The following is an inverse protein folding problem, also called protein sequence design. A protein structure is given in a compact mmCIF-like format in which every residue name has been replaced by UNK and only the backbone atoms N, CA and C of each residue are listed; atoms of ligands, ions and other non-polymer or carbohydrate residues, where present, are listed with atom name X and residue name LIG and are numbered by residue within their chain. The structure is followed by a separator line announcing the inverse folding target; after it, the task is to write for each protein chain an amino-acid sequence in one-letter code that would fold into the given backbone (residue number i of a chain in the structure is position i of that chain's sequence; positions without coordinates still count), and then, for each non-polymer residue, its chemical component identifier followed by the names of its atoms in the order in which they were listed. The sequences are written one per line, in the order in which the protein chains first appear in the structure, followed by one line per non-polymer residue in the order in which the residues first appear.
data_IF_192231249198
#
_entry.id   IF_192231249198
#
_cell.length_a   1.000
_cell.length_b   1.000
_cell.length_c   1.000
_cell.angle_alpha   90.00
_cell.angle_beta   90.00
_cell.angle_gamma   90.00
#
_symmetry.space_group_name_H-M   'P 1'
#
loop_
_entity.id
_entity.type
_entity.pdbx_description
1 polymer ?
#
# COMPACT_ATOMS: atom_id res chain seq x y z
N UNK A 1 25.28 3.60 15.37
CA UNK A 1 25.10 4.10 14.13
C UNK A 1 23.47 3.76 14.15
N UNK A 2 23.31 5.44 13.53
CA UNK A 2 21.33 5.24 13.61
C UNK A 2 20.64 4.12 12.68
N UNK A 3 19.86 3.75 12.88
CA UNK A 3 19.29 2.09 12.10
C UNK A 3 18.24 2.76 11.18
N UNK A 4 17.46 2.98 10.45
CA UNK A 4 16.21 3.06 9.63
C UNK A 4 15.53 1.44 9.18
N UNK A 5 14.47 1.73 10.25
CA UNK A 5 13.27 0.59 10.47
C UNK A 5 12.30 0.87 8.91
N UNK A 6 12.00 0.20 8.29
CA UNK A 6 11.11 0.15 7.17
C UNK A 6 10.10 -1.01 7.19
N UNK A 7 8.69 -1.25 8.10
CA UNK A 7 8.23 -2.24 7.97
C UNK A 7 7.08 -2.23 6.35
N UNK A 8 7.42 -3.32 5.77
CA UNK A 8 7.28 -3.68 4.61
C UNK A 8 6.21 -4.60 4.50
N UNK A 9 4.92 -4.83 4.07
CA UNK A 9 4.00 -6.13 3.82
C UNK A 9 4.97 -7.50 3.15
N UNK A 10 5.06 -8.85 3.60
CA UNK A 10 5.64 -9.81 3.48
C UNK A 10 4.63 -10.17 1.86
N UNK A 11 3.46 -9.94 1.91
CA UNK A 11 2.47 -10.30 1.21
C UNK A 11 2.77 -10.12 -0.48
N UNK A 12 3.25 -11.63 -0.81
CA UNK A 12 3.50 -11.42 -2.40
C UNK A 12 2.33 -11.98 -2.71
N UNK A 13 1.77 -11.02 -3.48
CA UNK A 13 0.13 -11.17 -4.22
C UNK A 13 0.44 -12.14 -5.29
N UNK A 14 0.52 -13.22 -5.19
CA UNK A 14 0.09 -14.70 -6.02
C UNK A 14 -1.43 -14.98 -5.50
N UNK A 15 -2.03 -14.17 -6.38
CA UNK A 15 -3.80 -14.26 -6.69
C UNK A 15 -3.49 -15.76 -7.75
N UNK A 16 -3.27 -17.25 -6.85
CA UNK A 16 -3.72 -18.31 -7.55
C UNK A 16 -4.81 -18.30 -7.09
N UNK A 17 -6.05 -18.12 -8.21
CA UNK A 17 -7.42 -18.93 -7.68
C UNK A 17 -7.16 -20.43 -7.78
N UNK A 18 -7.10 -21.03 -6.47
CA UNK A 18 -7.25 -22.56 -6.29
C UNK A 18 -8.20 -22.68 -5.31
N UNK A 19 -9.48 -23.42 -5.73
CA UNK A 19 -10.32 -23.95 -5.27
C UNK A 19 -9.71 -24.66 -4.23
N UNK A 20 -9.55 -25.12 -2.88
CA UNK A 20 -9.66 -26.44 -2.22
C UNK A 20 -10.80 -26.92 -1.58
N UNK A 21 -11.11 -28.10 -1.58
CA UNK A 21 -12.42 -28.51 -1.03
C UNK A 21 -12.22 -28.30 0.37
N UNK A 22 -13.60 -28.58 1.26
CA UNK A 22 -13.31 -27.93 2.51
C UNK A 22 -12.90 -29.44 3.49
N UNK A 23 -11.97 -29.01 4.23
CA UNK A 23 -11.76 -29.57 5.28
C UNK A 23 -12.52 -29.70 7.01
N UNK A 24 -12.39 -30.69 7.60
CA UNK A 24 -13.23 -30.83 8.40
C UNK A 24 -12.83 -29.88 9.84
N UNK A 25 -13.89 -29.89 10.82
CA UNK A 25 -13.69 -29.14 11.89
C UNK A 25 -12.32 -30.21 12.75
N UNK A 26 -11.84 -29.31 13.74
CA UNK A 26 -11.12 -29.68 14.54
C UNK A 26 -11.48 -30.42 15.85
N UNK A 27 -11.01 -31.99 16.31
CA UNK A 27 -11.22 -31.72 17.27
C UNK A 27 -11.25 -31.64 18.95
N UNK A 28 -12.25 -31.52 19.95
CA UNK A 28 -11.49 -30.60 21.12
C UNK A 28 -10.91 -30.84 22.24
N UNK A 29 -10.30 -29.64 22.85
CA UNK A 29 -8.85 -29.84 24.10
C UNK A 29 -9.83 -30.62 25.08
N UNK A 30 -8.90 -30.96 25.95
CA UNK A 30 -9.06 -31.24 27.70
C UNK A 30 -8.29 -29.97 28.19
N UNK A 31 -8.69 -30.05 29.43
CA UNK A 31 -8.37 -28.55 30.48
C UNK A 31 -6.56 -29.38 31.42
N UNK A 32 -6.16 -28.39 32.35
CA UNK A 32 -5.83 -28.75 33.35
C UNK A 32 -4.77 -27.74 34.00
N UNK A 33 -5.31 -26.84 35.16
CA UNK A 33 -4.16 -25.88 35.37
C UNK A 33 -2.93 -27.01 36.01
N UNK A 34 -1.70 -25.99 36.66
CA UNK A 34 -0.80 -25.20 37.31
C UNK A 34 0.24 -24.97 37.56
N UNK A 35 1.24 -23.76 37.80
CA UNK A 35 2.15 -23.42 38.68
C UNK A 35 2.85 -22.67 38.18
N UNK A 36 3.54 -21.63 38.66
CA UNK A 36 4.15 -20.02 39.17
C UNK A 36 5.54 -20.62 39.32
N UNK A 37 6.57 -20.78 38.34
CA UNK A 37 8.23 -20.33 38.67
C UNK A 37 8.93 -20.04 37.65
N UNK A 38 9.47 -18.81 38.27
CA UNK A 38 10.27 -17.89 38.16
C UNK A 38 10.74 -18.09 35.97
N UNK A 39 10.54 -16.94 35.26
CA UNK A 39 11.40 -16.80 33.78
C UNK A 39 12.55 -15.84 34.36
N UNK A 40 14.16 -16.19 33.45
CA UNK A 40 14.82 -15.93 32.91
C UNK A 40 15.12 -14.55 31.93
N UNK A 41 16.00 -13.67 31.40
CA UNK A 41 15.51 -12.78 30.82
C UNK A 41 15.07 -12.61 29.36
N UNK A 42 14.16 -11.61 29.04
CA UNK A 42 13.80 -12.30 27.52
C UNK A 42 14.58 -11.76 26.06
N UNK A 43 14.44 -12.45 25.80
CA UNK A 43 14.84 -12.63 24.04
C UNK A 43 14.02 -12.48 22.96
N UNK A 44 12.90 -11.79 22.54
CA UNK A 44 12.12 -11.59 21.64
C UNK A 44 12.80 -11.95 20.58
N UNK A 45 12.18 -13.54 20.14
CA UNK A 45 13.13 -14.23 19.03
C UNK A 45 12.46 -13.66 18.03
N UNK A 46 13.46 -12.56 16.67
CA UNK A 46 13.50 -12.82 15.46
C UNK A 46 13.97 -13.57 14.75
N UNK A 47 13.44 -14.45 14.18
CA UNK A 47 14.51 -15.28 12.76
C UNK A 47 14.73 -14.54 11.72
N UNK A 48 16.49 -14.77 12.01
CA UNK A 48 16.87 -13.72 10.59
C UNK A 48 16.91 -14.85 9.63
N UNK A 49 15.78 -14.50 8.57
CA UNK A 49 15.55 -15.28 7.73
C UNK A 49 16.47 -14.78 6.31
N UNK A 50 16.90 -15.81 5.41
CA UNK A 50 17.26 -15.60 4.08
C UNK A 50 16.28 -14.67 3.02
N UNK A 51 16.47 -13.81 2.06
CA UNK A 51 15.77 -13.34 1.33
C UNK A 51 14.33 -13.37 1.05
N UNK A 52 13.44 -13.03 1.01
CA UNK A 52 12.54 -13.42 0.55
C UNK A 52 12.72 -13.70 -1.55
N UNK A 53 12.05 -14.32 -1.82
CA UNK A 53 11.95 -14.91 -3.48
C UNK A 53 12.88 -13.86 -3.97
N UNK A 54 11.85 -12.70 -3.82
CA UNK A 54 11.73 -12.03 -4.80
C UNK A 54 12.59 -10.50 -4.59
N UNK A 55 12.90 -10.60 -3.12
CA UNK A 55 13.61 -9.37 -2.95
C UNK A 55 15.18 -10.04 -2.68
N UNK A 56 15.76 -10.94 -3.68
CA UNK A 56 16.90 -11.53 -3.15
C UNK A 56 17.87 -10.76 -4.33
N UNK A 57 17.53 -10.27 -5.46
CA UNK A 57 18.72 -9.96 -6.52
C UNK A 57 19.39 -8.25 -5.59
N UNK A 58 18.06 -7.65 -5.25
CA UNK A 58 18.11 -6.57 -4.77
C UNK A 58 18.58 -6.53 -3.64
N UNK A 59 18.28 -7.50 -2.48
CA UNK A 59 19.25 -7.40 -1.21
C UNK A 59 20.73 -7.77 -1.66
N UNK A 60 20.85 -8.36 -2.40
CA UNK A 60 22.71 -9.17 -3.09
C UNK A 60 23.34 -7.65 -3.74
N UNK A 61 22.09 -6.84 -4.28
CA UNK A 61 22.96 -5.56 -4.61
C UNK A 61 23.28 -4.61 -3.49
N UNK A 62 22.35 -4.66 -2.68
CA UNK A 62 22.23 -3.44 -1.55
C UNK A 62 23.05 -3.56 -0.52
N UNK A 63 23.27 -4.97 -0.31
CA UNK A 63 23.92 -5.70 0.86
C UNK A 63 25.89 -5.13 0.44
N UNK A 64 25.98 -5.30 -0.67
CA UNK A 64 27.34 -4.72 -0.72
C UNK A 64 27.67 -3.16 -0.27
N UNK A 65 27.00 -2.46 0.01
CA UNK A 65 27.30 -1.16 -0.37
C UNK A 65 26.22 -0.30 1.14
N UNK A 66 25.77 -0.85 1.87
CA UNK A 66 25.07 -0.86 2.76
C UNK A 66 24.32 -1.73 4.17
N UNK A 67 24.62 -1.45 5.45
CA UNK A 67 24.39 -2.76 6.11
C UNK A 67 22.91 -2.95 6.04
N UNK A 68 22.14 -4.33 5.67
CA UNK A 68 21.08 -4.53 5.49
C UNK A 68 20.46 -5.40 6.08
N UNK A 69 19.68 -5.61 7.21
CA UNK A 69 19.03 -6.78 8.16
C UNK A 69 17.77 -6.97 8.25
N UNK A 70 17.29 -7.99 7.37
CA UNK A 70 15.97 -8.07 7.91
C UNK A 70 15.44 -8.92 8.70
N UNK A 71 13.98 -8.57 9.19
CA UNK A 71 13.63 -9.04 10.32
C UNK A 71 12.18 -9.34 9.81
N UNK A 72 11.81 -10.58 10.02
CA UNK A 72 10.53 -10.80 9.91
C UNK A 72 9.30 -11.40 10.88
N UNK A 73 8.20 -10.96 10.59
CA UNK A 73 7.47 -10.79 12.06
C UNK A 73 6.03 -10.10 11.46
N UNK A 74 4.54 -10.62 12.34
CA UNK A 74 3.69 -9.90 12.27
C UNK A 74 3.93 -8.26 13.26
N UNK A 75 3.13 -7.35 12.48
CA UNK A 75 2.94 -6.48 12.94
C UNK A 75 1.32 -6.15 14.29
N UNK A 76 1.33 -7.43 14.20
CA UNK A 76 0.09 -7.55 15.36
C UNK A 76 1.15 -8.03 16.80
N UNK A 77 1.97 -8.65 16.45
CA UNK A 77 3.15 -8.85 17.70
C UNK A 77 3.75 -7.97 18.06
N UNK A 78 3.48 -7.31 19.29
CA UNK A 78 3.66 -6.73 20.11
C UNK A 78 5.82 -6.39 20.64
N UNK A 79 5.62 -8.02 20.75
CA UNK A 79 7.61 -8.10 21.46
C UNK A 79 8.16 -8.11 20.13
N UNK A 80 7.75 -8.44 19.22
CA UNK A 80 8.43 -8.42 17.77
C UNK A 80 8.52 -6.74 17.49
N UNK A 81 7.34 -6.16 17.81
CA UNK A 81 7.93 -4.89 16.92
C UNK A 81 8.50 -4.10 18.39
N UNK A 82 8.46 -4.26 19.70
CA UNK A 82 9.51 -4.11 20.74
C UNK A 82 11.02 -3.87 20.23
N UNK A 83 10.88 -5.32 19.62
CA UNK A 83 12.11 -5.72 19.07
C UNK A 83 13.26 -5.13 17.66
N UNK A 84 12.27 -4.82 17.08
CA UNK A 84 12.30 -4.14 15.30
C UNK A 84 12.79 -2.61 15.84
N UNK A 85 12.28 -2.15 16.56
CA UNK A 85 12.37 -0.69 16.94
C UNK A 85 13.44 -0.26 17.70
N UNK A 86 14.12 -1.54 18.72
CA UNK A 86 15.31 -1.30 19.27
C UNK A 86 16.29 -0.84 18.59
N UNK A 87 16.95 0.46 19.00
CA UNK A 87 18.18 1.66 18.38
C UNK A 87 18.11 1.84 16.54
N UNK A 88 16.50 2.04 16.32
CA UNK A 88 15.89 2.81 15.10
C UNK A 88 15.73 4.27 15.64
N UNK A 89 16.79 4.92 14.58
CA UNK A 89 16.33 6.37 14.60
C UNK A 89 15.22 6.91 14.16
N UNK A 90 14.28 6.02 13.45
CA UNK A 90 13.15 6.64 12.00
C UNK A 90 12.15 4.73 11.84
N UNK A 91 11.61 5.20 12.05
CA UNK A 91 10.02 4.52 10.78
C UNK A 91 9.67 4.75 10.35
N UNK A 92 9.67 4.17 8.99
CA UNK A 92 8.99 4.10 7.59
C UNK A 92 7.89 3.50 7.76
N UNK A 93 6.91 3.47 7.92
CA UNK A 93 5.55 2.57 8.37
C UNK A 93 5.28 2.55 6.60
N UNK A 94 5.31 1.21 5.90
CA UNK A 94 4.39 1.14 4.56
C UNK A 94 3.66 -0.46 4.50
N UNK A 95 3.69 -1.19 5.89
CA UNK A 95 2.71 -2.16 5.91
C UNK A 95 1.34 -2.06 6.13
N UNK A 96 0.49 -2.47 5.20
CA UNK A 96 -0.92 -2.26 4.95
C UNK A 96 -1.49 -3.04 3.81
N UNK A 97 -2.60 -3.96 4.53
CA UNK A 97 -3.34 -4.49 3.59
C UNK A 97 -4.19 -3.62 2.34
N UNK A 98 -4.00 -3.80 1.12
CA UNK A 98 -4.51 -2.89 0.04
C UNK A 98 -5.64 -3.40 -0.22
N UNK A 99 -6.91 -3.11 -0.26
CA UNK A 99 -7.53 -3.94 -0.98
C UNK A 99 -8.59 -2.90 -1.33
N UNK A 100 -8.84 -2.43 -2.62
CA UNK A 100 -9.99 -1.67 -3.36
C UNK A 100 -11.03 -2.95 -3.84
N UNK A 101 -11.17 -3.54 -3.25
CA UNK A 101 -12.57 -4.93 -3.52
C UNK A 101 -13.23 -5.41 -2.80
N UNK A 102 -12.97 -5.15 -1.55
CA UNK A 102 -13.38 -5.84 -0.30
C UNK A 102 -13.32 -7.22 -0.22
N UNK A 103 -11.84 -7.83 -0.97
CA UNK A 103 -11.95 -9.10 -0.94
C UNK A 103 -11.55 -9.57 0.19
N UNK A 104 -11.14 -8.72 1.05
CA UNK A 104 -10.48 -9.20 2.06
C UNK A 104 -11.46 -8.45 3.62
N UNK A 105 -11.65 -9.47 4.99
CA UNK A 105 -12.64 -9.04 5.26
C UNK A 105 -12.43 -7.64 6.23
N UNK A 106 -13.46 -6.63 6.35
CA UNK A 106 -13.30 -5.61 7.45
C UNK A 106 -12.29 -5.78 8.79
N UNK A 107 -12.55 -6.47 9.51
CA UNK A 107 -12.13 -6.73 10.96
C UNK A 107 -10.54 -7.10 10.50
N UNK A 108 -9.99 -7.77 9.49
CA UNK A 108 -8.82 -7.90 9.07
C UNK A 108 -8.28 -6.86 8.69
N UNK A 109 -8.81 -5.77 7.55
CA UNK A 109 -8.16 -4.60 7.41
C UNK A 109 -8.15 -3.93 8.49
N UNK A 110 -8.97 -3.67 9.24
CA UNK A 110 -8.99 -2.96 10.25
C UNK A 110 -7.62 -3.03 10.85
N UNK A 111 -7.75 -4.10 11.86
CA UNK A 111 -6.57 -5.00 12.43
C UNK A 111 -4.93 -4.59 12.38
N UNK A 112 -4.96 -4.95 10.66
CA UNK A 112 -3.73 -4.71 10.19
C UNK A 112 -3.52 -3.20 10.45
N UNK A 113 -3.95 -2.73 9.19
CA UNK A 113 -3.53 -1.23 9.07
C UNK A 113 -4.18 -0.44 10.12
N UNK A 114 -4.70 -0.59 11.24
CA UNK A 114 -4.97 0.43 12.47
C UNK A 114 -4.33 0.26 13.67
N UNK A 115 -5.10 -1.29 14.00
CA UNK A 115 -4.00 -1.50 14.75
C UNK A 115 -2.59 -2.02 15.26
N UNK A 116 -2.52 -2.38 13.89
CA UNK A 116 -1.07 -2.82 13.43
C UNK A 116 -0.12 -1.21 13.57
N UNK A 117 -0.78 -0.03 13.08
CA UNK A 117 0.11 1.12 13.24
C UNK A 117 -0.03 1.75 14.64
N UNK A 118 -1.08 1.60 15.65
CA UNK A 118 -1.17 1.95 16.56
C UNK A 118 0.02 0.91 17.51
N UNK A 119 0.49 0.09 17.18
CA UNK A 119 0.90 -1.03 18.34
C UNK A 119 2.42 -0.71 17.60
N UNK A 120 2.68 -0.21 16.40
CA UNK A 120 4.10 0.46 15.70
C UNK A 120 4.16 1.65 16.19
N UNK A 121 3.56 2.03 16.44
CA UNK A 121 3.80 3.49 17.15
C UNK A 121 4.05 3.36 19.03
N UNK A 122 3.10 2.84 19.57
CA UNK A 122 3.77 2.47 20.73
C UNK A 122 4.88 2.11 21.12
N UNK A 123 5.74 0.60 20.43
CA UNK A 123 6.90 0.51 19.94
C UNK A 123 7.79 1.59 19.69
N UNK A 124 7.39 2.71 19.16
CA UNK A 124 8.55 3.48 19.02
C UNK A 124 8.52 4.04 20.19
N UNK A 125 7.57 4.40 21.28
CA UNK A 125 7.35 5.54 21.99
C UNK A 125 8.47 4.57 23.31
N UNK A 126 7.85 3.39 23.35
CA UNK A 126 9.25 2.51 24.38
C UNK A 126 10.54 2.10 23.65
N UNK A 127 10.63 2.22 22.59
CA UNK A 127 11.79 2.20 21.99
C UNK A 127 12.81 3.61 22.04
N UNK A 128 12.21 4.34 21.98
CA UNK A 128 12.66 5.88 21.98
C UNK A 128 12.87 6.19 20.92
N UNK A 129 12.34 5.73 19.42
CA UNK A 129 12.13 6.17 18.07
C UNK A 129 11.40 7.82 18.04
N UNK A 130 12.66 8.66 17.47
CA UNK A 130 12.42 9.58 17.58
C UNK A 130 11.48 10.61 15.92
N UNK A 131 11.33 9.53 15.28
CA UNK A 131 10.66 10.19 13.88
C UNK A 131 10.01 8.57 13.24
N UNK A 132 8.46 9.02 12.92
CA UNK A 132 7.46 8.51 12.23
C UNK A 132 7.20 8.75 10.93
N UNK A 133 7.07 8.10 10.16
CA UNK A 133 6.43 8.37 9.02
C UNK A 133 5.59 7.43 8.16
N UNK A 134 4.56 7.81 7.97
CA UNK A 134 3.43 6.66 7.68
C UNK A 134 2.94 6.99 6.14
N UNK A 135 3.10 5.70 5.36
CA UNK A 135 2.34 6.02 3.30
C UNK A 135 0.76 5.79 3.97
N UNK A 136 0.31 6.97 3.79
CA UNK A 136 -1.40 6.87 4.07
C UNK A 136 -1.57 6.46 2.46
N UNK A 137 -2.49 7.34 2.22
CA UNK A 137 -3.14 7.31 0.48
C UNK A 137 -3.98 8.52 0.10
N UNK A 138 -3.84 8.18 -0.55
CA UNK A 138 -5.38 9.68 -1.27
C UNK A 138 -6.33 9.28 -1.17
N UNK A 139 -6.74 7.82 -1.01
CA UNK A 139 -8.49 7.42 -0.53
C UNK A 139 -8.79 8.10 0.71
N UNK A 140 -7.98 8.70 1.68
CA UNK A 140 -8.53 9.38 2.98
C UNK A 140 -9.25 10.37 2.62
N UNK A 141 -8.54 10.99 1.44
CA UNK A 141 -9.67 12.17 0.78
C UNK A 141 -10.06 11.88 -0.28
N UNK A 142 -10.52 10.74 -0.61
CA UNK A 142 -11.73 10.52 -1.56
C UNK A 142 -10.46 9.62 -2.94
N UNK A 143 -11.61 9.74 -4.28
CA UNK A 143 -12.60 10.80 -4.71
C UNK A 143 -14.01 9.79 -3.38
N UNK A 144 -14.79 10.71 -3.70
CA UNK A 144 -16.09 10.23 -3.01
C UNK A 144 -17.61 10.06 -3.73
N UNK A 145 -17.49 10.32 -4.93
CA UNK A 145 -18.20 10.07 -6.29
C UNK A 145 -17.80 10.14 -7.81
N UNK A 146 -18.06 9.46 -8.40
CA UNK A 146 -17.79 9.10 -9.53
C UNK A 146 -18.10 10.79 -10.69
N UNK A 147 -19.00 12.01 -10.10
CA UNK A 147 -20.16 12.53 -10.26
C UNK A 147 -19.15 14.00 -10.31
N UNK A 148 -18.07 13.74 -8.92
CA UNK A 148 -17.57 14.79 -8.80
C UNK A 148 -16.30 15.28 -9.61
N UNK A 149 -15.82 16.22 -9.78
CA UNK A 149 -14.58 16.59 -10.39
C UNK A 149 -13.83 17.59 -9.54
N UNK A 150 -12.85 16.65 -8.88
CA UNK A 150 -12.11 17.48 -8.33
C UNK A 150 -10.29 17.43 -8.71
N UNK A 151 -10.04 18.57 -9.34
CA UNK A 151 -8.82 19.15 -9.72
C UNK A 151 -7.42 19.66 -9.14
N UNK A 152 -6.77 19.48 -8.96
CA UNK A 152 -5.63 19.97 -8.37
C UNK A 152 -5.83 20.38 -6.44
N UNK A 153 -6.14 19.41 -6.54
CA UNK A 153 -6.80 19.55 -4.74
C UNK A 153 -5.44 19.97 -4.17
N UNK A 154 -5.59 20.53 -2.24
CA UNK A 154 -4.16 20.70 -1.71
C UNK A 154 -4.75 20.52 -0.57
N UNK A 155 -3.91 20.56 0.00
CA UNK A 155 -4.14 19.93 2.11
C UNK A 155 -5.07 21.08 2.41
N UNK A 156 -5.13 22.36 1.62
CA UNK A 156 -6.05 23.75 2.31
C UNK A 156 -7.36 22.81 2.25
N UNK A 157 -8.08 22.27 1.41
CA UNK A 157 -8.85 21.66 0.96
C UNK A 157 -9.82 20.92 1.71
N UNK A 158 -9.35 20.52 2.99
CA UNK A 158 -9.62 19.35 4.02
C UNK A 158 -10.78 18.59 3.41
N UNK A 159 -10.35 17.50 2.20
CA UNK A 159 -10.87 16.69 2.40
C UNK A 159 -10.51 15.50 2.80
N UNK A 160 -12.21 14.78 3.09
CA UNK A 160 -12.36 13.34 3.94
C UNK A 160 -13.05 12.42 2.99
N UNK A 161 -12.43 11.22 3.04
CA UNK A 161 -13.12 9.88 2.83
C UNK A 161 -14.63 10.22 3.42
N UNK A 162 -15.99 10.14 2.20
CA UNK A 162 -17.61 9.54 2.79
C UNK A 162 -17.16 8.07 2.43
N UNK A 163 -16.44 7.16 2.06
CA UNK A 163 -16.37 5.75 1.96
C UNK A 163 -16.65 5.37 3.15
N UNK A 164 -17.68 4.17 3.20
CA UNK A 164 -17.42 3.51 4.79
C UNK A 164 -16.08 1.96 4.38
N UNK A 165 -15.73 2.04 2.93
CA UNK A 165 -14.89 0.78 2.61
C UNK A 165 -13.93 0.70 3.43
N UNK A 166 -13.46 -0.99 3.82
CA UNK A 166 -12.52 -0.71 4.52
C UNK A 166 -11.30 -0.16 4.68
N UNK A 167 -10.67 -0.52 3.35
CA UNK A 167 -9.10 0.29 3.17
C UNK A 167 -9.24 1.36 3.50
N UNK A 168 -10.54 2.52 2.51
CA UNK A 168 -10.10 3.87 2.89
C UNK A 168 -10.57 4.62 3.90
N UNK A 169 -11.31 3.59 5.29
CA UNK A 169 -11.30 4.09 6.29
C UNK A 169 -10.38 3.64 7.21
N UNK A 170 -9.89 2.54 7.10
CA UNK A 170 -8.12 1.94 7.32
C UNK A 170 -6.91 3.11 7.65
N UNK A 171 -7.20 3.41 6.64
CA UNK A 171 -6.03 4.49 6.27
C UNK A 171 -6.46 5.89 6.76
N UNK A 172 -7.37 6.49 6.95
CA UNK A 172 -8.19 7.52 7.37
C UNK A 172 -7.61 7.47 8.68
N UNK A 173 -8.37 6.41 9.40
CA UNK A 173 -8.04 6.25 10.89
C UNK A 173 -6.32 5.74 11.50
N UNK A 174 -6.01 5.17 10.55
CA UNK A 174 -4.21 4.66 11.16
C UNK A 174 -3.38 6.54 10.90
N UNK A 175 -4.02 7.10 9.63
CA UNK A 175 -3.35 8.83 9.67
C UNK A 175 -3.81 9.20 10.70
N UNK A 176 -5.19 9.47 11.19
CA UNK A 176 -5.64 9.97 12.51
C UNK A 176 -4.58 9.76 13.72
N UNK A 177 -4.25 8.35 14.15
CA UNK A 177 -4.04 8.08 15.04
C UNK A 177 -2.12 8.51 15.09
N UNK A 178 -1.75 8.55 13.47
CA UNK A 178 -0.17 8.88 13.62
C UNK A 178 -0.16 10.31 13.62
N UNK A 179 -1.31 11.22 13.40
CA UNK A 179 -0.94 12.76 13.31
C UNK A 179 -1.16 13.07 15.11
N UNK A 180 -2.33 12.72 15.58
CA UNK A 180 -2.86 12.79 17.09
C UNK A 180 -1.04 11.99 18.12
N UNK A 181 -0.26 11.20 17.58
CA UNK A 181 0.82 10.31 18.22
C UNK A 181 1.78 11.74 17.97
N UNK A 182 2.49 12.69 17.09
CA UNK A 182 3.31 13.50 17.22
C UNK A 182 2.85 14.79 18.23
N UNK A 183 3.92 14.88 18.76
CA UNK A 183 4.40 15.37 20.27
C UNK A 183 4.44 14.43 21.57
N UNK A 184 4.02 13.06 21.32
CA UNK A 184 4.44 12.13 22.12
C UNK A 184 5.79 12.18 23.08
N UNK A 185 5.81 12.02 24.36
CA UNK A 185 6.79 12.12 25.15
C UNK A 185 7.45 10.44 24.77
N UNK A 186 8.76 10.56 24.50
CA UNK A 186 9.19 9.17 24.32
C UNK A 186 10.24 8.26 25.98
N UNK A 187 10.47 7.87 25.72
CA UNK A 187 11.13 6.83 27.17
C UNK A 187 12.56 7.73 27.46
N UNK A 188 13.22 8.18 26.84
CA UNK A 188 14.53 9.11 26.87
C UNK A 188 14.79 10.75 27.42
N UNK A 189 13.00 11.28 27.54
CA UNK A 189 12.66 12.63 27.69
C UNK A 189 12.72 13.27 26.19
N UNK A 190 12.67 12.27 24.89
CA UNK A 190 12.77 13.27 23.61
C UNK A 190 11.07 12.99 23.38
N UNK A 191 11.07 13.67 21.96
CA UNK A 191 9.87 13.65 21.55
C UNK A 191 9.30 13.27 20.34
N UNK A 192 8.15 12.05 20.10
CA UNK A 192 7.98 11.58 18.81
C UNK A 192 7.65 12.68 17.90
N UNK A 193 8.08 12.40 16.71
CA UNK A 193 7.28 13.50 15.65
C UNK A 193 6.94 12.65 14.45
N UNK A 194 5.98 12.87 13.83
CA UNK A 194 5.31 11.62 12.83
C UNK A 194 5.31 13.22 11.33
N UNK A 195 4.52 12.12 10.87
CA UNK A 195 4.37 12.72 8.99
C UNK A 195 3.63 11.73 8.50
N UNK A 196 2.58 11.94 8.00
CA UNK A 196 1.79 11.38 7.01
C UNK A 196 2.30 11.51 5.26
N UNK A 197 2.53 10.90 4.38
CA UNK A 197 2.41 11.16 2.89
C UNK A 197 1.11 10.59 2.08
N UNK A 198 0.48 10.96 1.05
CA UNK A 198 -0.60 10.16 0.91
C UNK A 198 -0.12 10.36 -0.77
N UNK A 199 0.49 9.20 -1.01
CA UNK A 199 0.76 8.67 -2.46
C UNK A 199 -0.58 8.74 -3.17
N UNK A 200 -0.89 8.98 -4.85
CA UNK A 200 -1.95 8.83 -5.45
C UNK A 200 -1.26 7.15 -5.86
N UNK A 201 -2.02 6.95 -7.12
CA UNK A 201 -1.90 5.67 -7.57
C UNK A 201 -0.48 5.11 -7.79
N UNK A 202 0.05 4.39 -7.03
CA UNK A 202 1.40 4.00 -7.56
C UNK A 202 2.23 3.10 -8.74
N UNK A 203 2.82 3.39 -9.55
CA UNK A 203 3.24 2.65 -10.69
C UNK A 203 4.53 2.34 -10.85
N UNK A 204 5.39 1.73 -11.33
CA UNK A 204 6.78 1.02 -11.16
C UNK A 204 6.67 -0.26 -11.26
N UNK A 205 8.02 -0.36 -11.06
CA UNK A 205 8.80 -2.18 -11.41
C UNK A 205 8.31 -2.31 -10.15
N UNK A 206 7.58 -3.66 -10.13
CA UNK A 206 7.16 -4.38 -8.64
C UNK A 206 5.60 -4.10 -7.76
N UNK A 207 4.96 -2.85 -9.37
CA UNK A 207 3.60 -2.88 -8.86
C UNK A 207 2.76 -3.61 -8.97
N UNK A 208 2.00 -4.65 -7.63
CA UNK A 208 1.08 -5.26 -7.67
C UNK A 208 -0.37 -5.44 -8.32
N UNK A 209 -0.35 -4.08 -8.44
CA UNK A 209 -1.70 -3.36 -9.63
C UNK A 209 -1.37 -4.07 -11.08
N UNK A 210 0.12 -3.65 -11.26
CA UNK A 210 0.06 -3.46 -12.74
C UNK A 210 0.43 -5.09 -13.09
N UNK A 211 1.24 -5.63 -12.12
CA UNK A 211 1.33 -7.27 -12.47
C UNK A 211 0.37 -7.92 -12.18
N UNK A 212 -0.85 -7.66 -11.53
CA UNK A 212 -2.15 -8.22 -11.64
C UNK A 212 -3.01 -7.79 -12.80
N UNK A 213 -2.95 -6.65 -13.63
CA UNK A 213 -3.73 -6.17 -15.13
C UNK A 213 -2.96 -6.54 -15.47
N UNK A 214 -1.87 -7.14 -16.02
CA UNK A 214 -0.70 -7.43 -16.85
C UNK A 214 -1.27 -9.17 -17.07
N UNK A 215 -0.82 -10.10 -16.05
CA UNK A 215 -0.70 -11.14 -15.71
C UNK A 215 -2.89 -11.64 -16.33
N UNK A 216 -3.57 -11.17 -15.91
CA UNK A 216 -4.76 -11.18 -16.35
C UNK A 216 -5.28 -10.69 -18.18
N UNK A 217 -4.47 -9.91 -18.39
CA UNK A 217 -4.33 -9.52 -20.02
C UNK A 217 -3.58 -10.72 -20.56
N UNK A 218 -2.02 -11.43 -20.24
CA UNK A 218 -1.90 -12.22 -20.81
C UNK A 218 -2.71 -13.58 -21.14
N UNK A 219 -3.30 -13.82 -19.90
CA UNK A 219 -4.58 -14.81 -19.94
C UNK A 219 -5.39 -14.59 -20.84
N UNK A 220 -5.77 -13.46 -21.35
CA UNK A 220 -6.61 -13.08 -21.85
C UNK A 220 -6.19 -12.24 -23.19
N UNK A 221 -5.24 -12.99 -24.10
CA UNK A 221 -4.76 -12.77 -25.02
C UNK A 221 -4.04 -11.51 -25.52
N UNK A 222 -3.23 -11.17 -24.21
CA UNK A 222 -3.08 -9.58 -24.31
C UNK A 222 -4.12 -8.60 -24.09
N UNK A 223 -5.50 -8.92 -24.18
CA UNK A 223 -6.29 -7.94 -23.69
C UNK A 223 -6.57 -7.54 -22.45
N UNK A 224 -5.48 -6.32 -22.36
CA UNK A 224 -6.73 -5.88 -21.01
C UNK A 224 -7.97 -4.72 -20.72
N UNK A 225 -8.42 -5.11 -19.83
CA UNK A 225 -9.76 -4.34 -19.30
C UNK A 225 -10.02 -3.26 -18.96
N UNK A 226 -10.79 -2.55 -19.54
CA UNK A 226 -11.01 -1.40 -19.81
C UNK A 226 -12.33 -0.94 -18.95
N UNK A 227 -11.92 -0.44 -17.61
CA UNK A 227 -13.20 -0.14 -16.38
C UNK A 227 -13.57 1.24 -16.68
N UNK A 228 -12.21 2.16 -17.04
CA UNK A 228 -12.66 3.20 -17.38
C UNK A 228 -12.55 4.38 -18.58
N UNK A 229 -13.64 4.85 -18.81
CA UNK A 229 -13.32 6.05 -20.19
C UNK A 229 -13.16 7.15 -19.83
N UNK A 230 -13.34 7.85 -18.35
CA UNK A 230 -13.64 9.27 -18.34
C UNK A 230 -12.32 9.63 -17.11
N UNK A 231 -12.31 8.90 -15.83
CA UNK A 231 -11.22 8.60 -15.11
C UNK A 231 -10.08 9.88 -15.43
N UNK A 232 -9.60 10.20 -15.07
CA UNK A 232 -8.35 11.13 -15.09
C UNK A 232 -7.99 11.64 -13.47
N UNK A 233 -6.53 10.99 -13.11
CA UNK A 233 -5.82 11.02 -11.67
C UNK A 233 -4.48 11.49 -11.98
N UNK A 234 -3.20 12.09 -11.07
CA UNK A 234 -1.84 11.66 -11.49
C UNK A 234 -1.19 10.94 -11.08
N UNK A 235 -1.05 9.63 -11.19
CA UNK A 235 -0.32 8.48 -11.19
C UNK A 235 1.26 8.92 -10.29
N UNK A 236 2.05 7.98 -9.58
CA UNK A 236 3.37 8.70 -8.96
C UNK A 236 4.12 7.19 -8.91
N UNK A 237 4.94 7.58 -9.54
CA UNK A 237 6.37 6.21 -9.75
C UNK A 237 6.86 5.74 -8.48
N UNK A 238 6.94 4.76 -8.05
CA UNK A 238 7.44 4.24 -6.74
C UNK A 238 8.66 4.83 -6.36
N UNK A 239 9.15 5.27 -7.38
CA UNK A 239 10.70 5.23 -7.00
C UNK A 239 10.81 7.21 -6.12
N UNK A 240 9.85 7.98 -6.98
CA UNK A 240 9.62 9.26 -6.48
C UNK A 240 8.62 8.95 -5.31
N UNK A 241 7.54 7.94 -5.06
CA UNK A 241 7.31 8.05 -3.92
C UNK A 241 8.06 7.69 -2.70
N UNK A 242 9.18 7.05 -2.88
CA UNK A 242 10.16 6.53 -2.21
C UNK A 242 11.22 7.59 -1.84
N UNK A 243 11.47 8.43 -2.71
CA UNK A 243 12.38 9.56 -2.37
C UNK A 243 11.34 10.45 -1.68
N UNK A 244 10.40 10.77 -1.98
CA UNK A 244 9.34 11.49 -0.67
C UNK A 244 9.48 11.10 0.44
N UNK A 245 9.50 9.68 0.68
CA UNK A 245 9.82 9.82 2.20
C UNK A 245 11.26 9.78 3.20
N UNK A 246 12.28 10.10 1.78
CA UNK A 246 13.65 10.02 2.45
C UNK A 246 13.55 11.96 2.81
N UNK A 247 12.90 12.96 2.07
CA UNK A 247 12.32 13.73 2.03
C UNK A 247 11.70 14.10 2.99
N UNK A 248 11.13 13.92 3.43
CA UNK A 248 10.29 13.78 4.95
C UNK A 248 11.18 13.43 5.87
N UNK A 249 11.51 12.69 5.84
CA UNK A 249 12.62 11.97 7.08
C UNK A 249 13.90 13.06 6.72
N UNK A 250 14.40 13.82 5.82
CA UNK A 250 15.47 14.56 6.26
C UNK A 250 15.17 16.03 6.72
N UNK A 251 13.37 16.51 6.51
CA UNK A 251 12.99 17.96 6.89
C UNK A 251 12.62 17.59 8.27
N UNK A 252 12.52 16.36 8.62
CA UNK A 252 11.91 16.12 10.28
C UNK A 252 13.11 16.21 10.73
N UNK A 253 14.34 15.69 10.35
CA UNK A 253 15.66 16.08 11.30
C UNK A 253 16.15 17.33 10.62
N UNK A 254 15.44 18.22 10.31
CA UNK A 254 16.12 19.34 10.36
C UNK A 254 15.32 20.61 11.26
N UNK A 255 16.05 20.43 12.04
CA UNK A 255 15.07 21.65 13.54
C UNK A 255 14.76 22.66 12.69
N UNK A 256 15.14 23.11 11.81
CA UNK A 256 14.18 24.56 11.20
C UNK A 256 13.19 24.08 10.29
N UNK A 257 13.34 22.93 9.92
CA UNK A 257 11.89 22.43 9.23
C UNK A 257 10.67 21.84 9.87
N UNK A 258 11.76 21.10 10.90
CA UNK A 258 10.98 20.11 11.25
C UNK A 258 9.39 20.61 12.27
N UNK A 259 9.53 21.89 12.47
CA UNK A 259 8.59 22.64 13.24
C UNK A 259 7.38 22.72 12.44
N UNK A 260 7.22 22.93 11.11
CA UNK A 260 6.87 23.02 10.29
C UNK A 260 6.01 21.51 9.15
N UNK A 261 6.63 20.70 9.59
CA UNK A 261 6.78 19.46 9.01
C UNK A 261 6.07 18.05 9.91
N UNK A 262 6.27 17.88 11.27
CA UNK A 262 5.58 17.53 11.96
C UNK A 262 3.87 17.42 12.57
N UNK A 263 4.02 16.57 12.83
CA UNK A 263 2.30 16.29 12.78
C UNK A 263 1.59 16.73 11.44
N UNK A 264 1.90 16.67 10.31
CA UNK A 264 1.57 17.16 9.14
C UNK A 264 0.88 16.35 7.87
N UNK A 265 0.16 15.82 7.10
CA UNK A 265 0.20 15.17 5.98
C UNK A 265 0.25 16.15 4.49
N UNK A 266 1.00 15.10 3.32
CA UNK A 266 1.58 15.31 2.08
C UNK A 266 0.89 15.34 1.25
N UNK A 267 0.04 15.41 -0.05
CA UNK A 267 0.08 14.85 -1.33
C UNK A 267 1.04 14.55 -1.85
N UNK A 268 1.38 13.18 -2.46
CA UNK A 268 2.54 12.92 -2.92
C UNK A 268 1.86 12.50 -4.57
N UNK A 269 2.43 13.27 -5.21
CA UNK A 269 1.91 12.63 -6.82
C UNK A 269 3.36 13.18 -7.29
N UNK A 270 3.83 13.19 -8.99
CA UNK A 270 4.68 13.67 -10.00
C UNK A 270 4.07 14.47 -11.26
N UNK A 271 5.13 14.43 -12.19
CA UNK A 271 4.42 14.98 -13.66
C UNK A 271 4.53 14.02 -14.27
N UNK A 272 4.24 12.87 -14.41
CA UNK A 272 3.36 11.71 -14.74
C UNK A 272 2.21 12.43 -15.42
N UNK A 273 1.77 12.60 -16.97
CA UNK A 273 0.75 13.11 -17.47
C UNK A 273 -0.57 12.58 -16.38
N UNK A 274 -1.71 13.36 -15.90
CA UNK A 274 -2.98 13.25 -15.78
C UNK A 274 -3.52 12.35 -16.77
N UNK A 275 -4.14 11.05 -16.64
CA UNK A 275 -4.78 9.45 -17.28
C UNK A 275 -5.48 9.02 -16.56
N UNK A 276 -6.23 8.16 -17.37
CA UNK A 276 -6.87 7.11 -16.33
C UNK A 276 -5.71 5.54 -15.77
N UNK A 277 -6.88 4.60 -15.07
CA UNK A 277 -5.48 3.85 -14.71
C UNK A 277 -5.64 2.80 -15.97
N UNK A 278 -6.46 2.53 -16.61
CA UNK A 278 -6.29 1.80 -17.78
C UNK A 278 -5.51 2.66 -19.20
N UNK A 279 -5.50 3.88 -19.07
CA UNK A 279 -4.69 4.33 -20.54
C UNK A 279 -3.09 4.29 -19.81
N UNK A 280 -2.83 4.86 -18.21
CA UNK A 280 -1.62 4.34 -17.77
C UNK A 280 -1.20 2.46 -17.86
N UNK A 281 -1.92 1.98 -18.04
CA UNK A 281 -1.46 0.06 -18.16
C UNK A 281 -1.27 0.07 -19.66
N UNK A 282 -2.13 0.58 -20.48
CA UNK A 282 -1.90 0.47 -21.86
C UNK A 282 -0.99 1.01 -22.16
N UNK A 283 -0.34 2.44 -21.98
CA UNK A 283 0.99 3.10 -22.45
C UNK A 283 2.15 2.43 -22.13
N UNK A 284 2.13 1.53 -21.05
CA UNK A 284 3.12 0.97 -20.08
C UNK A 284 3.65 -0.27 -20.89
N UNK A 285 2.15 -1.20 -21.21
CA UNK A 285 1.97 -2.52 -21.81
C UNK A 285 2.00 -2.68 -23.38
N UNK A 286 1.45 -1.64 -24.23
CA UNK A 286 1.59 -1.76 -25.91
C UNK A 286 2.37 -2.07 -26.87
N UNK A 287 3.65 -1.85 -26.09
CA UNK A 287 4.68 -2.22 -26.95
C UNK A 287 5.34 -3.74 -26.83
N UNK A 288 4.49 -4.01 -25.81
CA UNK A 288 4.88 -5.96 -25.59
C UNK A 288 3.36 -6.49 -25.99
N UNK A 289 2.48 -5.86 -27.03
CA UNK A 289 1.36 -6.54 -27.54
C UNK A 289 0.55 -6.26 -26.60
N UNK A 290 0.01 -5.69 -25.70
CA UNK A 290 -0.97 -5.45 -25.07
C UNK A 290 -2.02 -4.57 -26.22
N UNK A 291 -3.44 -4.44 -25.81
CA UNK A 291 -4.36 -3.96 -26.52
C UNK A 291 -5.35 -3.66 -25.56
N UNK A 292 -5.99 -2.41 -25.44
CA UNK A 292 -7.55 -2.60 -24.78
C UNK A 292 -8.07 -2.89 -25.45
N UNK A 293 -9.27 -3.34 -24.29
CA UNK A 293 -10.77 -3.64 -24.43
C UNK A 293 -11.70 -2.50 -25.76
N UNK A 294 -11.60 -3.52 -26.66
CA UNK A 294 -12.70 -2.02 -27.70
C UNK A 294 -14.06 -2.42 -27.67
N UNK A 295 -14.83 -3.02 -26.57
CA UNK A 295 -15.89 -3.67 -26.22
C UNK A 295 -16.38 -2.55 -25.87
N UNK A 296 -17.80 -2.23 -25.91
CA UNK A 296 -18.70 -1.22 -25.32
C UNK A 296 -18.79 -1.70 -23.84
N UNK A 297 -18.45 -1.03 -22.85
CA UNK A 297 -18.33 -1.04 -21.61
C UNK A 297 -19.69 -0.32 -20.89
N UNK A 298 -20.23 -0.79 -19.91
CA UNK A 298 -21.76 -0.08 -19.47
C UNK A 298 -21.53 0.74 -18.69
N UNK A 299 -22.12 2.23 -19.26
CA UNK A 299 -21.93 3.18 -18.05
C UNK A 299 -21.69 3.27 -16.79
N UNK A 300 -20.84 4.46 -16.49
CA UNK A 300 -21.25 3.98 -15.06
C UNK A 300 -21.98 4.26 -13.71
N UNK A 301 -23.13 4.41 -14.30
CA UNK A 301 -24.00 4.58 -13.25
C UNK A 301 -24.90 2.78 -13.07
N UNK A 302 -25.34 2.21 -14.33
CA UNK A 302 -25.17 0.76 -14.67
C UNK A 302 -24.44 0.41 -13.85
N UNK A 303 -23.23 0.16 -14.28
CA UNK A 303 -21.89 -0.46 -13.12
C UNK A 303 -22.22 -0.31 -11.84
N UNK A 304 -22.48 0.65 -11.40
CA UNK A 304 -22.46 1.41 -9.90
C UNK A 304 -23.64 0.40 -9.49
N UNK A 305 -25.19 0.55 -10.21
CA UNK A 305 -26.55 -0.23 -9.71
C UNK A 305 -25.38 -1.52 -9.58
N UNK A 306 -25.19 -2.14 -10.62
CA UNK A 306 -24.94 -3.67 -10.73
C UNK A 306 -23.83 -4.12 -9.44
N UNK A 307 -22.98 -3.08 -9.10
CA UNK A 307 -22.35 -3.16 -7.81
C UNK A 307 -22.91 -3.43 -6.17
N UNK A 308 -23.88 -2.53 -6.50
CA UNK A 308 -24.88 -2.29 -5.24
C UNK A 308 -25.82 -3.63 -5.47
N UNK A 309 -26.04 -4.02 -6.30
CA UNK A 309 -26.75 -5.52 -6.19
C UNK A 309 -25.98 -6.76 -5.87
N UNK A 310 -24.69 -6.77 -6.69
CA UNK A 310 -23.33 -7.67 -5.83
C UNK A 310 -22.97 -7.97 -4.85
N UNK A 311 -22.80 -6.44 -4.07
CA UNK A 311 -23.15 -5.89 -2.85
C UNK A 311 -23.82 -6.06 -1.64
N UNK A 312 -25.39 -6.55 -2.20
CA UNK A 312 -26.74 -7.26 -1.29
C UNK A 312 -25.99 -8.74 -1.90
N UNK A 313 -25.97 -8.85 -2.48
CA UNK A 313 -25.84 -10.74 -2.82
C UNK A 313 -24.87 -10.92 -1.94
N UNK A 314 -23.84 -10.48 -1.71
CA UNK A 314 -22.17 -10.78 -1.19
C UNK A 314 -23.50 -10.74 0.29
N UNK A 315 -24.19 -9.90 1.08
CA UNK A 315 -23.92 -9.85 2.29
C UNK A 315 -24.61 -10.57 2.79
N UNK A 316 -25.94 -11.00 1.65
CA UNK A 316 -27.20 -12.33 1.88
C UNK A 316 -26.39 -13.33 1.95
N UNK A 317 -25.79 -14.03 1.50
CA UNK A 317 -24.46 -15.03 1.31
C UNK A 317 -23.71 -15.13 2.31
N UNK A 318 -22.97 -14.07 2.89
CA UNK A 318 -22.25 -14.09 3.42
C UNK A 318 -21.72 -15.31 5.44
N UNK A 319 -23.53 -15.30 5.65
CA UNK A 319 -23.38 -16.89 6.43
C UNK A 319 -22.73 -18.00 6.42
N UNK A 320 -23.24 -17.96 4.75
CA UNK A 320 -22.99 -19.43 4.15
C UNK A 320 -22.38 -19.60 3.52
N UNK A 321 -21.55 -19.01 2.66
CA UNK A 321 -20.60 -18.74 1.46
C UNK A 321 -19.71 -17.17 1.14
N UNK A 322 -18.69 -17.42 1.41
CA UNK A 322 -18.01 -16.02 1.26
C UNK A 322 -17.72 -15.78 -0.16
N UNK A 323 -18.95 -15.19 -1.21
CA UNK A 323 -18.92 -14.08 -2.43
C UNK A 323 -17.94 -13.10 -2.18
N UNK A 324 -16.95 -13.57 -3.24
CA UNK A 324 -16.25 -12.27 -3.48
C UNK A 324 -16.66 -11.30 -4.57
N UNK A 325 -17.41 -10.52 -4.67
CA UNK A 325 -17.75 -9.88 -6.25
C UNK A 325 -16.07 -9.27 -6.73
N UNK A 326 -16.73 -9.13 -8.74
CA UNK A 326 -15.76 -8.86 -9.06
C UNK A 326 -15.32 -7.37 -9.30
N UNK A 327 -16.55 -6.38 -8.48
CA UNK A 327 -16.36 -5.01 -8.29
C UNK A 327 -17.04 -4.93 -7.61
N UNK A 328 -17.23 -3.57 -6.97
CA UNK A 328 -18.08 -3.10 -5.94
C UNK A 328 -18.26 -1.42 -6.55
N UNK A 329 -19.01 -0.66 -5.55
CA UNK A 329 -18.92 0.82 -5.98
C UNK A 329 -17.91 1.56 -5.56
N UNK A 330 -17.22 0.95 -4.26
CA UNK A 330 -15.93 1.97 -4.07
C UNK A 330 -15.13 2.03 -5.59
N UNK A 331 -14.98 0.96 -5.80
CA UNK A 331 -13.92 0.28 -7.16
C UNK A 331 -14.31 1.12 -8.34
N UNK A 332 -15.95 1.00 -8.72
CA UNK A 332 -16.40 1.76 -9.64
C UNK A 332 -16.31 3.41 -9.69
N UNK A 333 -16.21 3.96 -8.41
CA UNK A 333 -16.09 5.28 -8.47
C UNK A 333 -14.50 5.74 -8.71
N UNK A 334 -13.61 5.12 -7.89
CA UNK A 334 -12.43 5.01 -7.91
C UNK A 334 -11.32 5.00 -9.40
N UNK A 335 -12.30 4.01 -10.31
CA UNK A 335 -11.98 3.98 -11.68
C UNK A 335 -12.57 5.00 -12.54
N UNK A 336 -13.71 5.59 -12.20
CA UNK A 336 -14.75 6.48 -13.01
C UNK A 336 -14.29 8.02 -12.96
N UNK A 337 -13.99 8.56 -11.52
CA UNK A 337 -13.63 9.90 -10.74
C UNK A 337 -12.50 10.65 -11.84
N UNK A 338 -12.53 11.49 -11.96
CA UNK A 338 -11.53 12.71 -11.75
C UNK A 338 -11.11 13.68 -10.40
N UNK A 339 -9.80 12.89 -10.02
CA UNK A 339 -9.42 13.02 -8.89
C UNK A 339 -7.82 13.58 -9.26
N UNK A 340 -7.81 14.93 -9.20
CA UNK A 340 -5.76 14.78 -9.40
C UNK A 340 -5.85 16.15 -7.80
N UNK A 341 -4.27 15.44 -7.18
CA UNK A 341 -3.92 16.86 -6.48
C UNK A 341 -3.20 17.71 -6.58
N UNK A 342 -2.21 18.57 -6.16
CA UNK A 342 -1.12 19.20 -6.13
C UNK A 342 -0.48 18.66 -5.12
N UNK A 343 0.96 18.90 -5.31
CA UNK A 343 1.94 18.29 -4.40
C UNK A 343 2.82 19.69 -4.36
N UNK A 344 2.37 20.83 -4.31
CA UNK A 344 2.97 21.83 -3.77
C UNK A 344 3.34 22.09 -2.59
N UNK A 345 2.27 21.57 -1.91
CA UNK A 345 2.85 21.73 -0.27
C UNK A 345 4.45 20.96 0.23
N UNK A 346 4.36 19.91 -0.31
CA UNK A 346 5.25 18.75 -0.38
C UNK A 346 6.39 19.40 -0.96
N UNK A 347 6.86 20.33 -2.39
CA UNK A 347 7.70 20.94 -2.57
C UNK A 347 7.97 21.97 -1.67
N UNK A 348 7.26 22.92 -0.67
CA UNK A 348 7.64 23.78 -0.16
C UNK A 348 8.20 23.58 1.15
N UNK A 349 7.74 22.28 1.79
CA UNK A 349 7.83 22.20 3.31
C UNK A 349 8.89 20.77 3.05
N UNK A 350 8.94 19.97 1.90
CA UNK A 350 9.85 19.06 2.19
C UNK A 350 11.16 19.19 1.39
N UNK A 351 10.93 20.12 0.17
CA UNK A 351 11.95 20.13 -1.03
C UNK A 351 11.35 19.50 -2.03
N UNK A 352 10.34 18.34 -1.87
CA UNK A 352 10.16 17.23 -3.18
C UNK A 352 9.91 18.18 -4.51
N UNK A 353 10.85 17.90 -5.15
CA UNK A 353 10.73 17.55 -6.67
C UNK A 353 10.94 15.74 -7.43
N UNK A 354 10.05 15.50 -7.88
CA UNK A 354 10.66 14.16 -8.54
C UNK A 354 11.75 14.13 -8.70
N UNK A 355 12.26 12.51 -8.09
CA UNK A 355 13.38 12.42 -8.72
C UNK A 355 13.46 11.62 -10.12
N UNK A 356 12.90 10.98 -10.54
CA UNK A 356 12.45 10.61 -11.68
C UNK A 356 11.86 11.13 -12.33
N UNK A 357 12.32 11.24 -13.88
CA UNK A 357 11.23 12.05 -14.43
C UNK A 357 9.87 11.05 -15.47
N UNK A 358 9.39 11.27 -15.81
CA UNK A 358 7.92 10.77 -16.62
C UNK A 358 8.45 9.76 -17.97
N UNK A 359 9.25 10.49 -18.44
CA UNK A 359 9.98 9.29 -19.56
C UNK A 359 11.03 8.43 -18.96
N UNK A 360 11.83 8.52 -17.66
CA UNK A 360 12.76 7.41 -17.14
C UNK A 360 11.94 6.50 -16.90
N UNK A 361 10.18 6.82 -15.60
CA UNK A 361 9.91 6.20 -15.14
C UNK A 361 8.88 4.91 -16.07
N UNK A 362 8.34 5.42 -17.08
CA UNK A 362 7.75 4.97 -18.22
C UNK A 362 8.70 4.00 -18.85
N UNK A 363 9.79 4.16 -19.14
CA UNK A 363 10.89 3.53 -19.67
C UNK A 363 11.34 1.97 -18.62
N UNK A 364 11.24 2.60 -17.53
CA UNK A 364 11.92 1.20 -16.50
C UNK A 364 10.38 0.69 -16.21
N UNK A 365 9.48 1.15 -16.29
CA UNK A 365 7.97 0.12 -15.82
C UNK A 365 8.08 -0.67 -17.04
N UNK A 366 8.38 -0.05 -18.51
CA UNK A 366 8.29 -0.71 -19.02
C UNK A 366 8.79 -2.01 -19.71
N UNK A 367 10.27 -1.51 -19.62
CA UNK A 367 11.29 -2.76 -19.48
C UNK A 367 10.59 -4.10 -18.23
N UNK A 368 10.39 -3.86 -17.48
CA UNK A 368 9.84 -4.36 -16.06
C UNK A 368 8.41 -5.37 -16.98
N UNK A 369 7.81 -4.81 -17.12
CA UNK A 369 6.53 -5.51 -18.05
C UNK A 369 7.13 -6.29 -19.27
N UNK A 370 7.94 -5.79 -20.06
CA UNK A 370 8.61 -6.95 -20.84
C UNK A 370 9.22 -8.07 -20.30
N UNK A 371 9.44 -8.22 -18.97
CA UNK A 371 10.27 -9.51 -18.57
C UNK A 371 8.89 -9.74 -17.68
N UNK A 372 7.75 -9.85 -17.75
CA UNK A 372 6.76 -10.30 -17.57
C UNK A 372 6.10 -11.09 -17.89
N UNK A 373 6.54 -10.48 -19.54
CA UNK A 373 6.03 -11.18 -20.93
C UNK A 373 6.68 -12.57 -21.60
N UNK A 374 7.54 -11.70 -21.00
CA UNK A 374 8.97 -13.07 -21.31
C UNK A 374 8.87 -14.75 -20.53
N UNK A 375 9.02 -13.83 -18.93
CA UNK A 375 8.54 -15.07 -18.20
C UNK A 375 7.25 -15.81 -18.17
N UNK A 376 6.28 -15.18 -18.43
CA UNK A 376 4.84 -15.94 -19.19
C UNK A 376 4.84 -16.57 -20.17
N UNK A 377 5.57 -16.26 -21.80
CA UNK A 377 5.83 -16.99 -22.61
C UNK A 377 6.92 -18.31 -22.45
N UNK A 378 7.94 -18.14 -21.71
CA UNK A 378 9.07 -19.32 -21.17
C UNK A 378 7.99 -20.04 -20.31
N UNK A 379 7.15 -20.12 -18.98
CA UNK A 379 6.30 -20.74 -18.55
C UNK A 379 5.43 -21.94 -19.56
N UNK A 380 4.75 -21.11 -20.42
CA UNK A 380 3.62 -21.60 -21.52
C UNK A 380 4.46 -22.96 -22.27
N UNK A 381 5.81 -22.08 -22.99
CA UNK A 381 6.80 -23.38 -23.60
C UNK A 381 6.83 -24.55 -22.70
N UNK A 382 6.68 -24.48 -21.32
CA UNK A 382 7.92 -25.49 -20.60
C UNK A 382 6.31 -26.08 -19.61
N UNK A 383 5.18 -25.95 -19.91
CA UNK A 383 3.45 -26.81 -20.24
C UNK A 383 3.03 -27.67 -21.12
N UNK A 384 4.05 -27.37 -22.77
CA UNK A 384 4.05 -27.69 -23.74
C UNK A 384 4.97 -29.23 -24.02
N UNK A 385 5.98 -28.81 -23.46
CA UNK A 385 6.75 -30.44 -23.31
C UNK A 385 6.35 -31.23 -22.20
#
# INVERSE_FOLDING_TARGET
MPHILISVPLFTCSFHGIYLPPCQPPPPHPPVFEDLGQRPPLSGNFKTQKPCSDLSPVHAELQSKIKLTMLEGDILDEQCLKGACQGASVVIHTASIIDVVNAVGRETVMKVNVKGTQLLLEACVQASVPVFIHTSSIEVAGPNSYREVIQNACEEDRLETAWSAPYPLSKKLAEKAVLEANGWALQNGGTLHTCALRPMYIYGEGSPFIFAHMNKALENNGVLTHNSKFSRVNPVYVGNVAWAHILALRALRDPRKALSVQGQFYYVADDTPPQSYDDLNYTLGKEWGFCLDSRRSLPPSLRYWLAFLLEIVSFLLSPIYNYQPPFNRHFVTLCNSVFTVSYKKAQRDLGYEPLFTWEEAKQKTKAWVGSLVKQHKEALKTKTH
#
